data_IF_480129940411
#
_entry.id   IF_480129940411
#
_cell.length_a   1.000
_cell.length_b   1.000
_cell.length_c   1.000
_cell.angle_alpha   90.00
_cell.angle_beta   90.00
_cell.angle_gamma   90.00
#
_symmetry.space_group_name_H-M   'P 1'
#
loop_
_entity.id
_entity.type
_entity.pdbx_description
1 polymer ?
#
# COMPACT_ATOMS: atom_id res chain seq x y z
N UNK A 1 11.73 14.65 10.46
CA UNK A 1 11.60 16.51 10.09
C UNK A 1 10.47 17.15 10.00
N UNK A 2 9.24 16.64 8.93
CA UNK A 2 8.47 17.13 8.55
C UNK A 2 6.86 17.10 9.67
N UNK A 3 7.38 16.55 10.45
CA UNK A 3 6.50 16.83 11.47
C UNK A 3 5.99 17.61 12.42
N UNK A 4 7.20 18.80 12.67
CA UNK A 4 7.05 19.84 13.94
C UNK A 4 6.32 20.59 13.00
N UNK A 5 6.74 20.79 11.07
CA UNK A 5 5.91 21.66 9.79
C UNK A 5 4.53 21.23 9.63
N UNK A 6 4.26 20.43 9.88
CA UNK A 6 2.80 19.53 9.64
C UNK A 6 2.11 20.53 10.65
N UNK A 7 2.41 20.21 12.03
CA UNK A 7 1.71 20.90 12.95
C UNK A 7 1.61 22.23 13.12
N UNK A 8 2.93 23.00 12.78
CA UNK A 8 2.80 24.55 12.85
C UNK A 8 2.04 25.15 11.70
N UNK A 9 1.88 24.48 9.99
CA UNK A 9 0.88 24.10 9.19
C UNK A 9 -0.66 24.56 9.59
N UNK A 10 -0.67 23.01 10.21
CA UNK A 10 -2.27 23.00 10.68
C UNK A 10 -2.74 24.03 11.71
N UNK A 11 -1.48 24.30 12.61
CA UNK A 11 -2.23 25.53 14.07
C UNK A 11 -2.21 26.50 13.38
N UNK A 12 -1.75 27.08 12.38
CA UNK A 12 -0.84 28.25 11.53
C UNK A 12 -2.03 28.92 10.65
N UNK A 13 -2.76 27.75 10.23
CA UNK A 13 -4.10 28.01 9.44
C UNK A 13 -3.75 28.20 7.63
N UNK A 14 -2.16 27.32 7.25
CA UNK A 14 -2.06 27.35 5.96
C UNK A 14 -3.05 26.77 5.35
N UNK A 15 -2.94 27.01 3.88
CA UNK A 15 -4.02 26.44 3.16
C UNK A 15 -3.71 24.82 3.30
N UNK A 16 -5.05 24.30 2.77
CA UNK A 16 -5.20 22.43 3.38
C UNK A 16 -4.31 21.82 2.49
N UNK A 17 -3.75 22.65 0.76
CA UNK A 17 -2.65 21.71 0.30
C UNK A 17 -1.02 21.76 1.03
N UNK A 18 -0.92 22.86 1.92
CA UNK A 18 0.25 22.73 2.43
C UNK A 18 0.45 21.73 3.40
N UNK A 19 -0.72 21.64 4.62
CA UNK A 19 -1.14 20.49 5.14
C UNK A 19 -0.82 19.45 4.45
N UNK A 20 -1.94 19.14 3.96
CA UNK A 20 -1.63 17.62 3.13
C UNK A 20 -0.60 17.05 2.61
N UNK A 21 0.36 17.99 1.90
CA UNK A 21 2.02 18.09 1.65
C UNK A 21 2.78 17.37 2.54
N UNK A 22 2.52 18.21 3.95
CA UNK A 22 3.35 17.96 4.55
C UNK A 22 3.15 16.57 5.99
N UNK A 23 1.68 16.56 5.88
CA UNK A 23 1.26 15.39 6.19
C UNK A 23 1.72 14.17 5.83
N UNK A 24 1.51 14.40 4.25
CA UNK A 24 2.29 13.36 3.76
C UNK A 24 3.46 13.17 3.99
N UNK A 25 4.61 13.62 3.51
CA UNK A 25 5.80 13.79 3.53
C UNK A 25 6.43 13.17 4.87
N UNK A 26 5.91 13.04 6.09
CA UNK A 26 5.60 12.75 7.74
C UNK A 26 5.18 11.36 7.44
N UNK A 27 4.53 10.64 6.39
CA UNK A 27 3.67 9.68 6.36
C UNK A 27 4.72 8.50 5.84
N UNK A 28 5.94 9.23 5.17
CA UNK A 28 7.12 7.91 4.36
C UNK A 28 7.81 7.88 5.12
N UNK A 29 8.69 8.40 6.16
CA UNK A 29 9.47 8.16 6.93
C UNK A 29 8.54 7.12 8.49
N UNK A 30 7.58 7.31 8.55
CA UNK A 30 6.74 6.58 9.68
C UNK A 30 6.77 4.67 8.85
N UNK A 31 6.04 4.91 7.41
CA UNK A 31 5.89 3.58 6.92
C UNK A 31 7.21 2.64 7.19
N UNK A 32 8.05 3.68 6.84
CA UNK A 32 9.99 2.54 7.16
C UNK A 32 9.80 2.35 8.36
N UNK A 33 9.91 3.03 9.33
CA UNK A 33 10.02 3.01 10.66
C UNK A 33 9.22 1.76 10.81
N UNK A 34 7.77 1.64 10.64
CA UNK A 34 6.60 0.88 10.88
C UNK A 34 6.97 -0.86 10.30
N UNK A 35 7.22 -1.05 9.21
CA UNK A 35 8.03 -1.80 8.49
C UNK A 35 9.20 -2.41 9.23
N UNK A 36 10.35 -1.95 9.46
CA UNK A 36 11.60 -2.21 10.77
C UNK A 36 11.03 -2.46 12.11
N UNK A 37 10.40 -1.93 12.60
CA UNK A 37 9.35 -2.09 14.00
C UNK A 37 8.37 -4.24 13.61
N UNK A 38 7.57 -4.25 12.66
CA UNK A 38 7.15 -5.03 12.00
C UNK A 38 8.05 -6.34 11.87
N UNK A 39 8.89 -5.93 11.31
CA UNK A 39 10.15 -7.01 11.18
C UNK A 39 10.99 -7.44 12.48
N UNK A 40 10.82 -6.67 13.32
CA UNK A 40 11.71 -7.28 14.48
C UNK A 40 10.39 -7.44 15.71
N UNK A 41 9.57 -7.47 15.23
CA UNK A 41 8.71 -8.34 16.47
C UNK A 41 7.48 -9.28 15.51
N UNK A 42 8.58 -10.04 14.37
CA UNK A 42 8.24 -11.71 13.99
C UNK A 42 9.17 -12.25 14.93
N UNK A 43 8.63 -13.04 15.70
CA UNK A 43 8.78 -13.70 16.40
C UNK A 43 8.26 -14.93 15.54
N UNK A 44 9.46 -15.67 14.64
CA UNK A 44 9.50 -16.65 14.08
C UNK A 44 8.16 -16.67 12.78
N UNK A 45 8.33 -17.57 11.99
CA UNK A 45 7.74 -18.02 10.40
C UNK A 45 6.79 -17.76 10.57
N UNK A 46 5.67 -18.29 11.15
CA UNK A 46 4.16 -18.07 11.64
C UNK A 46 3.93 -16.78 12.35
N UNK A 47 4.57 -16.47 13.23
CA UNK A 47 3.91 -15.18 13.59
C UNK A 47 4.25 -13.84 12.83
N UNK A 48 5.44 -14.00 12.16
CA UNK A 48 6.18 -13.13 11.58
C UNK A 48 5.43 -12.62 10.70
N UNK A 49 4.49 -13.89 9.71
CA UNK A 49 4.06 -13.82 8.81
C UNK A 49 2.57 -12.86 8.84
N UNK A 50 2.22 -13.39 9.74
CA UNK A 50 0.64 -12.97 10.52
C UNK A 50 1.15 -11.35 10.94
N UNK A 51 2.22 -11.20 11.56
CA UNK A 51 2.78 -9.82 12.28
C UNK A 51 2.33 -8.53 10.67
N UNK A 52 3.54 -9.29 9.83
CA UNK A 52 3.67 -8.28 8.62
C UNK A 52 2.47 -8.80 7.94
N UNK A 53 1.38 -8.97 7.80
CA UNK A 53 -0.05 -9.13 6.65
C UNK A 53 -0.68 -8.37 7.29
N UNK A 54 -0.76 -8.16 9.11
CA UNK A 54 -1.83 -7.26 9.81
C UNK A 54 -0.92 -5.45 9.72
N UNK A 55 0.82 -5.68 10.38
CA UNK A 55 1.01 -4.55 10.70
C UNK A 55 1.69 -3.80 9.29
N UNK A 56 2.35 -4.83 8.57
CA UNK A 56 2.54 -4.13 7.15
C UNK A 56 1.47 -3.79 6.41
N UNK A 57 0.40 -3.32 6.48
CA UNK A 57 -0.20 -2.63 5.47
C UNK A 57 -1.30 -1.81 6.84
N UNK A 58 -1.20 -1.46 7.71
CA UNK A 58 -1.73 -1.47 8.84
C UNK A 58 -1.65 0.49 8.43
N UNK A 59 -0.98 1.18 7.66
CA UNK A 59 -1.37 2.54 7.30
C UNK A 59 -1.87 2.87 6.34
N UNK A 60 -2.51 1.67 4.99
CA UNK A 60 -3.47 1.90 4.37
C UNK A 60 -4.81 1.34 5.16
N UNK A 61 -4.36 0.46 5.88
CA UNK A 61 -6.15 0.01 6.53
C UNK A 61 -6.37 1.37 7.28
N UNK A 62 -5.04 2.09 8.15
CA UNK A 62 -5.95 3.35 8.99
C UNK A 62 -6.57 4.46 8.54
N UNK A 63 -5.78 4.86 7.54
CA UNK A 63 -5.93 5.90 6.38
C UNK A 63 -7.67 5.40 5.56
N UNK A 64 -8.25 4.04 5.16
CA UNK A 64 -8.95 3.73 4.55
C UNK A 64 -10.42 4.16 5.60
N UNK A 65 -9.78 3.29 6.99
CA UNK A 65 -11.01 3.69 8.14
C UNK A 65 -11.47 5.06 7.80
N UNK A 66 -10.44 6.01 8.33
CA UNK A 66 -10.55 7.10 8.25
C UNK A 66 -11.32 8.34 7.51
N UNK A 67 -10.86 7.55 6.01
CA UNK A 67 -11.79 7.76 4.73
C UNK A 67 -13.32 7.54 4.84
N UNK A 68 -13.14 6.05 5.08
CA UNK A 68 -14.61 5.86 4.88
C UNK A 68 -15.52 6.26 5.91
N UNK A 69 -15.11 6.55 7.50
CA UNK A 69 -15.90 7.43 8.41
C UNK A 69 -16.22 9.11 7.87
N UNK A 70 -15.30 9.60 7.00
CA UNK A 70 -15.26 10.78 5.79
C UNK A 70 -16.67 10.70 5.15
N UNK A 71 -17.16 9.20 4.73
CA UNK A 71 -17.82 8.86 3.52
C UNK A 71 -17.20 8.93 2.68
N UNK A 72 -15.66 9.16 2.19
CA UNK A 72 -15.24 9.51 0.84
C UNK A 72 -14.31 8.26 0.22
N UNK A 73 -15.88 7.26 -0.04
CA UNK A 73 -15.52 5.57 -0.85
C UNK A 73 -14.76 5.70 -1.94
N UNK A 74 -15.20 7.01 -2.69
CA UNK A 74 -14.09 6.71 -4.11
C UNK A 74 -12.76 6.88 -3.63
N UNK A 75 -11.99 7.60 -2.28
CA UNK A 75 -10.71 7.95 -2.47
C UNK A 75 -10.31 6.25 -1.87
N UNK A 76 -11.26 5.72 -1.03
CA UNK A 76 -11.16 4.31 -0.59
C UNK A 76 -10.98 3.09 -1.27
N UNK A 77 -11.70 3.32 -2.77
CA UNK A 77 -11.27 2.23 -3.45
C UNK A 77 -10.24 2.59 -4.67
N UNK A 78 -10.13 3.50 -4.73
CA UNK A 78 -8.96 4.37 -5.77
C UNK A 78 -7.74 4.02 -5.29
N UNK A 79 -7.24 4.02 -3.60
CA UNK A 79 -6.46 3.84 -3.25
C UNK A 79 -6.17 2.19 -2.58
N UNK A 80 -7.35 1.40 -2.83
CA UNK A 80 -7.32 -0.17 -2.38
C UNK A 80 -6.21 -0.58 -4.19
N UNK A 81 -7.15 0.03 -4.82
CA UNK A 81 -6.65 -0.48 -6.43
C UNK A 81 -4.99 0.08 -6.94
N UNK A 82 -5.21 1.51 -6.16
CA UNK A 82 -3.68 1.93 -6.10
C UNK A 82 -2.64 1.28 -5.47
N UNK A 83 -2.74 1.14 -4.37
CA UNK A 83 -2.36 -0.03 -3.45
C UNK A 83 -1.29 -1.10 -4.82
N UNK A 84 -2.39 -2.15 -4.97
CA UNK A 84 -1.99 -3.68 -5.67
C UNK A 84 -1.45 -2.78 -6.75
N UNK A 85 -1.31 -1.83 -7.82
CA UNK A 85 -1.08 -1.53 -8.66
C UNK A 85 0.59 -0.87 -8.53
N UNK A 86 0.60 -0.19 -7.56
CA UNK A 86 1.89 0.21 -7.19
C UNK A 86 2.91 -0.74 -6.51
N UNK A 87 2.72 -1.93 -5.47
CA UNK A 87 3.34 -3.02 -5.46
C UNK A 87 3.97 -3.67 -6.96
N UNK A 88 2.57 -3.78 -7.50
CA UNK A 88 3.05 -4.68 -9.20
C UNK A 88 3.81 -4.29 -9.99
N UNK A 89 4.09 -2.86 -10.40
CA UNK A 89 4.57 -2.10 -11.48
C UNK A 89 5.55 -1.55 -10.64
N UNK A 90 4.91 -0.32 -9.98
CA UNK A 90 5.67 0.54 -9.50
C UNK A 90 7.27 0.13 -8.90
N UNK A 91 6.87 -0.75 -7.67
CA UNK A 91 7.75 -1.00 -6.73
C UNK A 91 8.74 -2.42 -7.24
N UNK A 92 7.92 -3.05 -8.16
CA UNK A 92 8.95 -4.17 -8.92
C UNK A 92 9.79 -3.76 -9.97
N UNK A 93 9.13 -2.66 -10.83
CA UNK A 93 9.58 -1.89 -11.62
C UNK A 93 11.16 -1.08 -11.40
N UNK A 94 10.52 -0.36 -10.22
CA UNK A 94 12.05 -0.11 -9.44
C UNK A 94 12.55 -0.79 -8.84
N UNK A 95 12.43 -2.21 -8.40
CA UNK A 95 13.53 -3.09 -8.05
C UNK A 95 14.21 -4.00 -8.92
N UNK A 96 13.32 -4.35 -10.10
CA UNK A 96 13.81 -4.44 -12.19
C UNK A 96 15.04 -3.25 -11.95
N UNK A 97 14.80 -2.20 -11.69
CA UNK A 97 15.81 -1.22 -12.41
C UNK A 97 17.18 -1.33 -11.50
N UNK A 98 16.70 -1.15 -9.98
CA UNK A 98 18.03 -0.97 -9.02
C UNK A 98 18.89 -2.05 -9.24
N UNK A 99 18.12 -3.67 -9.02
CA UNK A 99 18.92 -5.35 -9.32
C UNK A 99 19.72 -5.10 -10.67
N UNK A 100 18.97 -4.16 -11.94
CA UNK A 100 19.16 -3.82 -13.49
C UNK A 100 20.61 -3.83 -13.14
N UNK A 101 20.78 -1.88 -12.26
CA UNK A 101 22.30 -1.35 -12.64
C UNK A 101 23.09 -2.33 -12.08
N UNK A 102 23.30 -3.32 -11.34
CA UNK A 102 24.51 -4.07 -10.63
C UNK A 102 24.25 -5.49 -11.78
N UNK A 103 23.62 -6.22 -11.69
CA UNK A 103 23.40 -7.40 -12.55
C UNK A 103 22.78 -7.19 -13.77
N UNK A 104 22.88 -8.23 -14.74
CA UNK A 104 22.42 -7.80 -16.25
C UNK A 104 21.13 -8.70 -15.92
N UNK A 105 21.18 -9.55 -15.27
CA UNK A 105 20.28 -10.44 -15.07
C UNK A 105 19.85 -11.03 -13.86
N UNK A 106 18.82 -10.74 -13.19
CA UNK A 106 18.61 -10.93 -11.82
C UNK A 106 17.77 -12.13 -11.38
N UNK A 107 18.61 -13.77 -10.56
CA UNK A 107 17.86 -14.57 -10.79
C UNK A 107 16.60 -14.76 -9.45
N UNK A 108 15.63 -15.42 -9.68
CA UNK A 108 14.48 -15.40 -8.62
C UNK A 108 13.88 -16.82 -8.62
N UNK A 109 13.61 -17.40 -7.46
CA UNK A 109 12.26 -18.57 -7.35
C UNK A 109 11.46 -18.70 -7.79
N UNK A 110 11.70 -19.53 -9.31
CA UNK A 110 10.42 -19.21 -10.34
C UNK A 110 9.31 -20.13 -9.60
N UNK A 111 9.52 -21.03 -8.70
CA UNK A 111 8.52 -22.04 -7.96
C UNK A 111 7.15 -21.17 -7.26
N UNK A 112 8.34 -20.38 -6.43
CA UNK A 112 7.30 -19.23 -5.50
C UNK A 112 7.11 -17.75 -6.61
N UNK A 113 7.78 -17.57 -7.35
CA UNK A 113 6.99 -16.07 -7.95
C UNK A 113 5.88 -17.03 -9.12
N UNK A 114 5.58 -18.00 -9.65
CA UNK A 114 4.64 -18.42 -9.96
C UNK A 114 3.32 -18.88 -9.25
N UNK A 115 3.48 -19.55 -8.04
CA UNK A 115 2.66 -19.54 -6.85
C UNK A 115 2.06 -18.07 -6.60
N UNK A 116 2.42 -16.93 -6.09
CA UNK A 116 2.61 -15.56 -5.83
C UNK A 116 1.68 -14.90 -7.34
N UNK A 117 2.23 -15.06 -8.59
CA UNK A 117 1.33 -14.48 -9.57
C UNK A 117 0.19 -15.33 -9.24
N UNK A 118 0.11 -16.44 -9.38
CA UNK A 118 -1.47 -17.13 -9.14
C UNK A 118 -2.13 -16.68 -8.22
N UNK A 119 -2.15 -16.82 -6.97
CA UNK A 119 -2.49 -16.12 -6.46
C UNK A 119 -3.22 -14.66 -6.14
N UNK A 120 -2.11 -13.79 -6.87
CA UNK A 120 -2.57 -12.62 -6.98
C UNK A 120 -3.18 -12.22 -8.03
N UNK A 121 -3.67 -13.13 -9.45
CA UNK A 121 -4.38 -13.63 -10.42
C UNK A 121 -5.80 -13.48 -9.89
N UNK A 122 -5.74 -14.85 -9.18
CA UNK A 122 -7.30 -14.99 -8.46
C UNK A 122 -7.96 -14.24 -7.15
N UNK A 123 -7.12 -13.27 -6.35
CA UNK A 123 -7.35 -12.56 -5.43
C UNK A 123 -7.76 -11.14 -6.39
N UNK A 124 -7.30 -10.98 -7.56
CA UNK A 124 -8.06 -9.61 -8.49
C UNK A 124 -8.91 -9.89 -8.95
N UNK A 125 -9.29 -10.91 -9.79
CA UNK A 125 -10.15 -11.75 -10.26
C UNK A 125 -10.90 -11.51 -8.70
N UNK A 126 -11.14 -12.22 -7.68
CA UNK A 126 -12.18 -12.07 -6.89
C UNK A 126 -12.88 -11.03 -6.30
N UNK A 127 -11.46 -9.57 -6.60
CA UNK A 127 -11.97 -8.53 -5.95
C UNK A 127 -12.78 -7.74 -7.22
N UNK A 128 -12.90 -8.04 -8.72
CA UNK A 128 -13.19 -7.64 -9.60
C UNK A 128 -14.81 -7.84 -10.05
N UNK A 129 -15.08 -9.42 -9.28
CA UNK A 129 -16.20 -10.14 -9.51
C UNK A 129 -17.89 -9.25 -8.97
N UNK A 130 -17.74 -8.32 -7.64
CA UNK A 130 -18.88 -7.75 -7.66
C UNK A 130 -18.79 -6.58 -8.45
N UNK A 131 -17.90 -5.55 -8.79
CA UNK A 131 -17.98 -4.86 -10.07
C UNK A 131 -18.96 -5.07 -11.48
N UNK A 132 -18.51 -6.50 -11.97
CA UNK A 132 -18.87 -6.71 -12.89
C UNK A 132 -20.17 -7.09 -12.63
N UNK A 133 -20.66 -8.09 -11.79
CA UNK A 133 -22.23 -7.94 -11.62
C UNK A 133 -23.41 -7.13 -11.11
N UNK A 134 -22.61 -6.10 -10.77
CA UNK A 134 -23.15 -4.80 -10.24
C UNK A 134 -23.26 -3.91 -11.53
N UNK A 135 -22.73 -3.76 -12.53
CA UNK A 135 -22.35 -3.77 -13.51
C UNK A 135 -22.89 -3.90 -14.74
N UNK A 136 -23.56 -5.77 -15.02
CA UNK A 136 -24.63 -6.03 -15.42
C UNK A 136 -25.75 -6.20 -15.14
N UNK A 137 -26.11 -6.38 -13.65
CA UNK A 137 -27.45 -6.15 -13.19
C UNK A 137 -27.93 -4.48 -12.94
N UNK A 138 -27.21 -3.68 -13.29
CA UNK A 138 -27.78 -1.77 -13.75
C UNK A 138 -27.93 -1.51 -15.20
N UNK A 139 -27.72 -2.70 -16.55
CA UNK A 139 -27.76 -2.78 -17.93
C UNK A 139 -28.77 -3.73 -18.56
N UNK A 140 -29.74 -3.97 -17.32
CA UNK A 140 -30.36 -4.85 -17.96
C UNK A 140 -31.69 -4.65 -17.36
#
# INVERSE_FOLDING_TARGET
LAAPLAIWASVGGWSDLWVFVFIFLVMIPLANLQGETTESLALGETIGGLVNATFGNAVEVIVAIFALKAREINVVQSSLIGSVLSNLLLVLGCAFIAGGVRNKESSFNAVGASTNSSLLMLASFAMLLPSYIFYFSDHE
#
